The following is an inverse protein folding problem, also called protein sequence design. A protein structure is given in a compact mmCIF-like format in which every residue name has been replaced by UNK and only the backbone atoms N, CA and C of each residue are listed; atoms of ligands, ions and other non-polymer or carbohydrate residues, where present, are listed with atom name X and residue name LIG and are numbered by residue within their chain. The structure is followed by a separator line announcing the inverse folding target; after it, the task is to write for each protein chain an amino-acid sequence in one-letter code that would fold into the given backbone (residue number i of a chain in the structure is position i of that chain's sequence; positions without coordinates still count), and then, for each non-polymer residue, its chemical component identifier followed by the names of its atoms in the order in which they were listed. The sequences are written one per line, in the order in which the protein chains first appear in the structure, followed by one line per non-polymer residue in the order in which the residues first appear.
data_IF_146444184348
#
_entry.id   IF_146444184348
#
_cell.length_a   1.000
_cell.length_b   1.000
_cell.length_c   1.000
_cell.angle_alpha   90.00
_cell.angle_beta   90.00
_cell.angle_gamma   90.00
#
_symmetry.space_group_name_H-M   'P 1'
#
loop_
_entity.id
_entity.type
_entity.pdbx_description
1 polymer ?
#
# COMPACT_ATOMS: atom_id res chain seq x y z
N UNK A 1 4.57 -2.39 -7.42
CA UNK A 1 5.21 -1.66 -7.50
C UNK A 1 4.27 -0.38 -8.11
N UNK A 2 3.55 -0.52 -9.07
CA UNK A 2 2.33 0.61 -9.34
C UNK A 2 1.41 0.99 -8.13
N UNK A 3 0.79 0.06 -7.51
CA UNK A 3 0.25 0.18 -6.29
C UNK A 3 0.55 0.93 -4.90
N UNK A 4 1.77 0.96 -4.32
CA UNK A 4 2.53 1.57 -3.75
C UNK A 4 3.03 3.16 -4.09
N UNK A 5 3.24 3.03 -5.60
CA UNK A 5 3.60 4.48 -5.61
C UNK A 5 2.34 5.09 -5.95
N UNK A 6 1.60 4.80 -6.39
CA UNK A 6 0.31 5.67 -6.52
C UNK A 6 -0.41 5.86 -5.06
N UNK A 7 -0.35 4.97 -3.95
CA UNK A 7 -0.48 5.30 -2.83
C UNK A 7 0.18 6.06 -1.80
N UNK A 8 1.44 6.20 -2.03
CA UNK A 8 2.36 7.47 -1.45
C UNK A 8 2.13 8.54 -2.61
N UNK A 9 1.65 8.89 -4.18
CA UNK A 9 0.92 10.03 -4.41
C UNK A 9 -0.36 10.54 -4.34
N UNK A 10 -1.05 9.51 -3.75
CA UNK A 10 -2.48 9.54 -2.81
C UNK A 10 -2.11 10.24 -1.28
N UNK A 11 -1.34 9.80 -1.16
CA UNK A 11 -0.63 10.19 0.72
C UNK A 11 -0.68 11.69 0.58
N UNK A 12 0.31 11.92 -0.56
CA UNK A 12 0.57 13.75 -0.63
C UNK A 12 -0.23 14.71 -1.09
N UNK A 13 -1.62 13.99 -2.21
CA UNK A 13 -2.62 14.48 -2.61
C UNK A 13 -3.71 14.99 -1.06
N UNK A 14 -3.83 13.65 -0.71
CA UNK A 14 -5.16 13.30 0.08
C UNK A 14 -5.21 13.16 1.54
N UNK A 15 -3.88 13.16 2.30
CA UNK A 15 -3.57 12.88 3.71
C UNK A 15 -4.19 13.78 4.38
N UNK A 16 -3.49 15.13 3.77
CA UNK A 16 -4.05 16.29 4.85
C UNK A 16 -5.64 16.32 5.25
N UNK A 17 -6.55 16.11 3.74
CA UNK A 17 -7.63 16.08 3.87
C UNK A 17 -8.53 14.82 4.39
N UNK A 18 -7.65 13.49 4.57
CA UNK A 18 -8.47 12.50 5.25
C UNK A 18 -8.23 12.82 6.66
N UNK A 19 -7.16 13.19 7.14
CA UNK A 19 -6.41 13.56 8.47
C UNK A 19 -7.55 14.21 9.17
N UNK A 20 -7.52 15.51 8.25
CA UNK A 20 -8.43 16.38 8.95
C UNK A 20 -10.21 16.03 9.04
N UNK A 21 -10.30 15.48 8.05
CA UNK A 21 -12.07 14.94 7.73
C UNK A 21 -12.08 13.94 8.96
N UNK A 22 -11.35 12.62 8.95
CA UNK A 22 -11.32 11.58 9.94
C UNK A 22 -11.37 12.55 11.70
N UNK A 23 -10.50 13.65 11.88
CA UNK A 23 -10.14 14.21 13.00
C UNK A 23 -11.48 14.83 13.32
N UNK A 24 -12.58 15.51 12.17
CA UNK A 24 -14.02 15.57 13.08
C UNK A 24 -14.76 14.95 12.84
N UNK A 25 -14.80 13.80 12.10
CA UNK A 25 -15.89 12.56 12.65
C UNK A 25 -15.57 11.81 14.01
N UNK A 26 -14.23 11.82 14.12
CA UNK A 26 -13.98 11.11 15.76
C UNK A 26 -14.23 12.73 16.84
N UNK A 27 -14.34 13.54 16.49
CA UNK A 27 -14.97 14.70 17.27
C UNK A 27 -16.46 14.67 17.39
N UNK A 28 -17.38 14.55 16.24
CA UNK A 28 -18.63 14.89 16.15
C UNK A 28 -19.08 13.46 16.78
N UNK A 29 -18.46 12.61 16.77
CA UNK A 29 -19.30 11.30 17.26
C UNK A 29 -18.59 10.78 18.67
N UNK A 30 -17.87 11.97 19.44
CA UNK A 30 -17.42 11.70 20.59
C UNK A 30 -18.09 12.94 21.51
N UNK A 31 -19.12 13.69 20.57
CA UNK A 31 -20.42 14.56 21.18
C UNK A 31 -21.37 14.32 20.88
N UNK A 32 -22.09 13.39 22.39
CA UNK A 32 -22.99 12.48 22.40
C UNK A 32 -23.85 13.57 22.53
N UNK A 33 -25.24 13.73 22.10
CA UNK A 33 -26.17 14.81 22.84
C UNK A 33 -27.10 14.15 23.84
N UNK A 34 -27.71 15.03 25.00
CA UNK A 34 -27.59 14.58 26.02
C UNK A 34 -29.50 13.67 25.92
N UNK A 35 -29.79 13.91 24.55
CA UNK A 35 -30.82 13.15 24.32
C UNK A 35 -30.58 11.62 23.65
N UNK A 36 -29.50 11.51 23.30
CA UNK A 36 -29.50 10.12 23.38
C UNK A 36 -28.42 9.46 23.43
N UNK A 37 -28.05 9.68 25.06
CA UNK A 37 -27.48 9.07 26.00
C UNK A 37 -28.78 8.63 26.91
N UNK A 38 -29.73 8.82 26.92
CA UNK A 38 -31.13 8.14 27.58
C UNK A 38 -31.63 7.18 26.63
N UNK A 39 -31.58 6.95 25.45
CA UNK A 39 -31.83 5.89 24.51
C UNK A 39 -30.78 4.75 23.92
N UNK A 40 -31.58 3.85 24.66
CA UNK A 40 -30.57 2.62 24.78
C UNK A 40 -30.32 1.28 23.19
N UNK A 41 -31.09 2.41 22.24
CA UNK A 41 -30.95 2.02 20.77
C UNK A 41 -29.90 2.74 20.13
N UNK A 42 -30.16 4.30 20.85
CA UNK A 42 -29.12 5.22 20.11
C UNK A 42 -27.56 5.23 19.93
N UNK A 43 -27.06 4.89 21.23
CA UNK A 43 -25.30 4.04 21.16
C UNK A 43 -25.50 2.85 20.11
N UNK A 44 -26.10 2.25 19.74
CA UNK A 44 -25.52 1.44 18.50
C UNK A 44 -26.09 1.58 17.27
N UNK A 45 -26.50 2.63 17.05
CA UNK A 45 -27.11 3.82 15.74
C UNK A 45 -25.94 4.29 15.57
N UNK A 46 -25.20 5.66 16.41
CA UNK A 46 -24.44 6.17 16.33
C UNK A 46 -22.99 5.49 15.96
N UNK A 47 -22.74 4.53 16.81
CA UNK A 47 -21.60 4.13 16.46
C UNK A 47 -21.55 3.28 14.87
N UNK A 48 -22.91 2.62 14.35
CA UNK A 48 -22.69 2.21 12.66
C UNK A 48 -22.94 3.36 11.78
N UNK A 49 -23.20 4.57 12.28
CA UNK A 49 -23.06 5.90 11.72
C UNK A 49 -21.59 6.23 11.55
N UNK A 50 -21.18 6.06 12.93
CA UNK A 50 -19.35 6.33 12.33
C UNK A 50 -18.87 5.90 11.76
N UNK A 51 -19.18 4.19 11.43
CA UNK A 51 -18.16 3.21 10.59
C UNK A 51 -18.87 3.60 8.93
N UNK A 52 -19.92 3.86 9.03
CA UNK A 52 -20.91 4.37 7.85
C UNK A 52 -19.84 5.36 6.91
N UNK A 53 -19.78 6.33 7.53
CA UNK A 53 -19.08 7.78 7.38
C UNK A 53 -17.45 7.63 7.17
N UNK A 54 -16.72 6.55 8.45
CA UNK A 54 -15.57 6.42 7.94
C UNK A 54 -15.04 5.63 7.04
N UNK A 55 -15.67 4.88 6.29
CA UNK A 55 -15.92 3.94 5.14
C UNK A 55 -16.11 5.01 4.02
N UNK A 56 -17.14 5.63 4.03
CA UNK A 56 -17.21 6.26 2.82
C UNK A 56 -16.22 7.86 3.11
N UNK A 57 -15.29 7.97 3.60
CA UNK A 57 -14.34 8.87 3.34
C UNK A 57 -12.93 8.27 2.88
N UNK A 58 -12.81 7.12 3.34
CA UNK A 58 -11.79 6.12 2.60
C UNK A 58 -11.92 5.38 1.35
N UNK A 59 -13.21 5.80 0.92
CA UNK A 59 -14.11 4.73 -0.34
C UNK A 59 -12.94 5.87 -1.47
N UNK A 60 -12.45 7.18 -1.73
CA UNK A 60 -11.57 7.87 -2.89
C UNK A 60 -9.79 7.11 -2.79
N UNK A 61 -10.02 6.92 -1.42
CA UNK A 61 -8.16 6.26 -1.54
C UNK A 61 -8.80 4.54 -2.08
N UNK A 62 -9.71 3.83 -1.86
CA UNK A 62 -9.70 1.96 -1.79
C UNK A 62 -10.19 2.27 -3.00
N UNK A 63 -10.91 3.27 -4.20
CA UNK A 63 -11.32 3.01 -5.28
C UNK A 63 -10.26 3.15 -6.25
N UNK A 64 -9.67 4.24 -5.88
CA UNK A 64 -8.31 4.28 -6.52
C UNK A 64 -7.31 2.81 -6.48
N UNK A 65 -7.04 3.06 -5.58
CA UNK A 65 -6.06 1.64 -5.30
C UNK A 65 -6.68 0.38 -5.79
N UNK A 66 -7.57 0.06 -5.92
CA UNK A 66 -8.68 -1.09 -6.73
C UNK A 66 -8.21 -0.58 -7.96
N UNK A 67 -8.76 0.30 -8.72
CA UNK A 67 -8.31 0.63 -9.74
C UNK A 67 -6.91 0.47 -10.32
N UNK A 68 -5.77 0.83 -9.65
CA UNK A 68 -4.86 0.79 -10.25
C UNK A 68 -3.85 -0.87 -9.85
N UNK A 69 -4.56 -1.62 -9.31
CA UNK A 69 -4.58 -2.77 -8.68
C UNK A 69 -5.17 -3.81 -10.05
N UNK A 70 -6.09 -3.22 -10.60
CA UNK A 70 -6.34 -4.21 -11.31
C UNK A 70 -6.06 -4.09 -13.15
N UNK A 71 -6.30 -2.30 -13.26
CA UNK A 71 -5.05 -2.10 -14.53
C UNK A 71 -3.21 -2.27 -14.33
N UNK A 72 -2.88 -2.28 -13.36
CA UNK A 72 -1.23 -2.42 -13.39
C UNK A 72 -1.10 -3.97 -13.84
N UNK A 73 -1.39 -5.08 -13.53
CA UNK A 73 -1.19 -6.49 -14.20
C UNK A 73 -1.70 -6.44 -15.31
N UNK A 74 -2.96 -5.94 -15.99
CA UNK A 74 -3.51 -6.12 -17.13
C UNK A 74 -2.81 -4.92 -18.42
N UNK A 75 -1.82 -4.10 -18.03
CA UNK A 75 -1.07 -3.15 -18.63
C UNK A 75 0.35 -4.32 -18.86
N UNK A 76 0.88 -4.95 -18.14
CA UNK A 76 2.22 -6.05 -18.53
C UNK A 76 2.03 -7.40 -19.38
N UNK A 77 0.47 -7.79 -18.89
CA UNK A 77 0.49 -9.53 -19.14
C UNK A 77 -0.65 -9.22 -20.34
N UNK A 78 -1.25 -8.31 -20.84
CA UNK A 78 -2.63 -8.33 -21.93
C UNK A 78 -4.12 -8.99 -21.04
N UNK A 79 -5.13 -8.68 -21.50
CA UNK A 79 -6.35 -9.03 -21.48
C UNK A 79 -6.46 -10.56 -21.89
N UNK A 80 -5.97 -11.55 -20.90
CA UNK A 80 -6.17 -13.01 -21.20
C UNK A 80 -7.45 -13.38 -20.19
N UNK A 81 -8.43 -13.97 -20.89
CA UNK A 81 -9.62 -14.30 -20.42
C UNK A 81 -9.67 -15.42 -20.68
N UNK A 82 -9.37 -16.84 -19.81
CA UNK A 82 -9.74 -18.14 -20.28
C UNK A 82 -10.25 -19.07 -19.29
N UNK A 83 -11.47 -19.54 -19.66
CA UNK A 83 -11.99 -20.32 -19.19
C UNK A 83 -11.43 -21.72 -18.27
N UNK A 84 -10.73 -22.26 -19.15
CA UNK A 84 -9.68 -23.46 -18.87
C UNK A 84 -8.23 -22.72 -17.71
N UNK A 85 -8.46 -21.74 -17.45
CA UNK A 85 -7.20 -21.41 -16.43
C UNK A 85 -7.71 -21.35 -15.36
N UNK A 86 -9.18 -21.36 -15.00
CA UNK A 86 -10.30 -21.58 -14.10
C UNK A 86 -10.40 -23.27 -13.25
N UNK A 87 -10.38 -23.78 -14.47
CA UNK A 87 -10.38 -25.44 -14.26
C UNK A 87 -9.29 -25.76 -13.05
N UNK A 88 -9.50 -26.35 -11.92
CA UNK A 88 -8.33 -27.01 -11.08
C UNK A 88 -7.22 -28.25 -11.85
N UNK A 89 -6.30 -27.86 -12.08
CA UNK A 89 -5.46 -28.88 -13.12
C UNK A 89 -4.52 -29.57 -11.97
N UNK A 90 -5.03 -30.99 -11.32
CA UNK A 90 -3.99 -31.19 -10.46
C UNK A 90 -2.51 -31.89 -10.89
N UNK A 91 -2.31 -31.66 -12.02
CA UNK A 91 -0.81 -32.06 -12.59
C UNK A 91 0.25 -30.64 -12.03
N UNK A 92 -0.64 -29.81 -11.72
CA UNK A 92 0.54 -28.35 -11.01
C UNK A 92 0.33 -28.85 -9.63
N UNK A 93 -0.14 -29.64 -8.95
CA UNK A 93 0.13 -29.62 -7.81
C UNK A 93 0.95 -30.90 -7.03
N UNK A 94 1.94 -31.62 -8.58
CA UNK A 94 2.42 -32.96 -8.18
C UNK A 94 4.02 -32.19 -7.58
N UNK A 95 3.70 -32.57 -6.05
CA UNK A 95 5.49 -32.22 -5.37
C UNK A 95 6.69 -32.79 -5.87
N UNK A 96 6.73 -33.35 -6.66
CA UNK A 96 7.98 -34.06 -7.09
C UNK A 96 8.62 -33.13 -8.35
N UNK A 97 7.18 -32.63 -9.04
CA UNK A 97 7.54 -31.47 -10.32
C UNK A 97 8.00 -30.14 -9.16
N UNK A 98 7.22 -29.96 -8.42
CA UNK A 98 7.18 -28.40 -7.59
C UNK A 98 8.96 -27.99 -7.13
N UNK A 99 9.39 -29.12 -6.22
CA UNK A 99 10.75 -29.25 -5.79
C UNK A 99 11.28 -29.29 -7.14
N UNK A 100 11.45 -29.91 -8.52
CA UNK A 100 12.38 -29.48 -9.74
C UNK A 100 11.99 -28.12 -9.82
N UNK A 101 11.09 -27.18 -9.92
CA UNK A 101 10.97 -26.01 -10.31
C UNK A 101 11.82 -25.28 -9.46
N UNK A 102 11.73 -25.60 -7.51
CA UNK A 102 12.49 -24.74 -6.40
C UNK A 102 13.78 -24.54 -6.84
N UNK A 103 14.63 -25.60 -7.31
CA UNK A 103 16.14 -25.69 -7.55
C UNK A 103 16.22 -25.67 -9.22
N UNK A 104 15.64 -24.94 -10.06
CA UNK A 104 15.80 -24.49 -11.18
C UNK A 104 16.57 -23.44 -11.29
N UNK A 105 17.06 -22.92 -12.36
CA UNK A 105 18.03 -21.74 -12.87
C UNK A 105 17.50 -20.51 -12.83
N UNK A 106 15.79 -20.87 -13.34
CA UNK A 106 15.27 -19.53 -12.89
C UNK A 106 14.90 -19.13 -11.73
N UNK A 107 15.06 -20.16 -10.77
CA UNK A 107 14.60 -19.74 -8.86
C UNK A 107 15.68 -19.23 -8.38
N UNK A 108 17.58 -19.55 -8.99
CA UNK A 108 18.80 -19.00 -8.30
C UNK A 108 18.26 -17.40 -9.23
N UNK A 109 18.07 -17.28 -10.12
CA UNK A 109 17.68 -15.95 -10.70
C UNK A 109 16.65 -15.24 -10.07
N UNK A 110 15.39 -15.52 -10.12
CA UNK A 110 14.86 -14.63 -9.09
C UNK A 110 15.04 -14.68 -7.66
N UNK A 111 15.75 -15.69 -6.99
CA UNK A 111 16.22 -15.61 -5.77
C UNK A 111 17.63 -14.15 -5.75
N UNK A 112 18.02 -14.10 -6.59
CA UNK A 112 19.28 -13.36 -6.73
C UNK A 112 18.49 -11.32 -7.05
N UNK A 113 17.42 -11.95 -7.83
CA UNK A 113 16.97 -10.64 -7.91
C UNK A 113 15.78 -9.86 -6.97
N UNK A 114 15.36 -10.51 -6.40
CA UNK A 114 14.50 -10.88 -4.80
C UNK A 114 15.53 -10.27 -3.62
N UNK A 115 16.96 -10.59 -3.74
CA UNK A 115 18.05 -9.67 -3.20
C UNK A 115 18.22 -8.38 -3.56
N UNK A 116 18.47 -8.14 -4.67
CA UNK A 116 18.90 -6.94 -5.20
C UNK A 116 18.16 -6.20 -4.42
N UNK A 117 16.63 -6.53 -4.86
CA UNK A 117 15.27 -5.68 -4.41
C UNK A 117 15.36 -5.44 -2.71
N UNK A 118 15.77 -6.28 -1.99
CA UNK A 118 15.96 -5.73 -0.63
C UNK A 118 16.99 -5.25 -0.38
N UNK A 119 17.88 -5.44 -0.96
CA UNK A 119 19.50 -4.49 -0.74
C UNK A 119 19.00 -3.13 -0.78
N UNK A 120 18.52 -2.82 -2.07
CA UNK A 120 17.91 -1.73 -2.63
C UNK A 120 17.03 -0.67 -1.43
N UNK A 121 15.97 -1.42 -1.37
CA UNK A 121 14.68 -0.82 -0.21
C UNK A 121 15.60 -0.77 0.85
N UNK A 122 16.33 -1.71 1.53
CA UNK A 122 16.75 -1.08 2.83
C UNK A 122 17.57 -0.03 2.50
N UNK A 123 18.92 0.22 1.47
CA UNK A 123 19.57 1.33 1.38
C UNK A 123 19.16 2.29 1.34
N UNK A 124 18.08 2.73 0.59
CA UNK A 124 16.93 3.76 0.65
C UNK A 124 16.72 4.02 1.89
N UNK A 125 15.49 3.14 2.37
CA UNK A 125 15.14 3.31 3.88
C UNK A 125 16.40 3.67 5.32
N UNK A 126 17.41 3.30 5.00
CA UNK A 126 18.63 3.72 5.60
C UNK A 126 18.63 5.10 5.31
N UNK A 127 19.04 5.56 4.34
CA UNK A 127 19.47 7.07 3.83
C UNK A 127 18.51 7.92 4.05
N UNK A 128 17.03 7.39 3.95
CA UNK A 128 15.78 8.28 4.28
C UNK A 128 15.82 8.89 6.30
N UNK A 129 16.20 7.65 6.48
CA UNK A 129 16.51 7.74 8.04
C UNK A 129 17.58 8.64 8.57
N UNK A 130 18.69 8.35 8.06
CA UNK A 130 20.08 9.07 7.93
C UNK A 130 19.61 10.71 7.45
N UNK A 131 19.17 10.81 6.71
CA UNK A 131 19.00 12.30 6.21
C UNK A 131 17.64 12.95 7.06
N UNK A 132 16.76 12.30 7.52
CA UNK A 132 15.65 12.73 8.54
C UNK A 132 16.19 13.06 9.63
N UNK A 133 17.18 12.51 10.36
CA UNK A 133 17.64 12.21 11.49
C UNK A 133 17.06 12.98 12.40
N UNK A 134 17.68 14.25 12.03
CA UNK A 134 17.39 15.30 13.14
C UNK A 134 16.08 15.90 13.30
N UNK A 135 15.52 15.81 12.11
CA UNK A 135 14.01 16.34 12.41
C UNK A 135 13.13 15.10 13.11
N UNK A 136 13.34 13.98 12.87
CA UNK A 136 12.87 12.72 13.67
C UNK A 136 13.36 12.92 15.10
N UNK A 137 14.67 13.45 15.76
CA UNK A 137 15.17 13.97 17.04
C UNK A 137 14.47 14.95 17.26
N UNK A 138 14.42 16.60 16.95
CA UNK A 138 12.99 17.14 16.73
C UNK A 138 11.79 16.88 17.22
N UNK A 139 11.10 16.02 16.37
CA UNK A 139 9.67 15.81 16.95
C UNK A 139 9.53 16.18 18.59
N UNK A 140 10.55 15.39 18.88
CA UNK A 140 10.26 15.35 20.13
C UNK A 140 10.52 16.27 21.08
N UNK A 141 10.67 17.52 20.71
CA UNK A 141 10.60 19.12 21.31
C UNK A 141 9.44 19.69 20.63
N UNK A 142 8.68 19.51 19.91
CA UNK A 142 8.06 20.13 19.15
C UNK A 142 6.30 19.89 19.83
N UNK A 143 5.63 21.15 19.82
CA UNK A 143 4.50 21.23 20.30
C UNK A 143 3.43 19.63 19.77
N UNK A 144 2.35 19.51 20.64
CA UNK A 144 1.18 18.39 20.24
C UNK A 144 0.82 18.93 18.45
N UNK A 145 0.35 19.65 18.01
CA UNK A 145 -0.10 20.36 17.00
C UNK A 145 0.82 19.76 15.79
N UNK A 146 1.67 20.88 15.78
CA UNK A 146 2.96 21.18 14.75
C UNK A 146 3.64 19.64 14.20
N UNK A 147 3.76 19.09 16.03
CA UNK A 147 4.74 17.93 15.80
C UNK A 147 4.06 16.93 15.12
N UNK A 148 2.92 16.62 15.08
CA UNK A 148 2.00 15.82 14.64
C UNK A 148 2.12 16.01 13.22
N UNK A 149 1.47 17.36 13.05
CA UNK A 149 1.53 17.69 11.30
C UNK A 149 3.25 17.46 10.39
N UNK A 150 4.20 17.31 11.24
CA UNK A 150 5.38 17.06 11.07
C UNK A 150 5.94 15.77 11.19
N UNK A 151 5.79 15.28 11.76
CA UNK A 151 5.39 13.49 12.19
C UNK A 151 4.53 12.70 10.50
N UNK A 152 3.36 13.40 10.21
CA UNK A 152 2.95 12.79 8.96
C UNK A 152 3.47 13.41 7.69
N UNK A 153 4.24 14.46 7.61
CA UNK A 153 5.22 15.07 6.31
C UNK A 153 6.83 14.07 6.56
N UNK A 154 7.04 13.65 7.13
CA UNK A 154 8.36 12.83 7.69
C UNK A 154 7.87 11.26 7.42
N UNK A 155 6.69 10.81 7.67
CA UNK A 155 5.96 9.27 7.44
C UNK A 155 5.97 9.62 5.96
N UNK A 156 5.24 10.56 4.63
CA UNK A 156 4.84 10.82 3.51
C UNK A 156 5.79 10.41 3.00
N UNK A 157 6.87 11.67 3.16
CA UNK A 157 8.26 11.84 2.46
C UNK A 157 8.89 9.98 2.16
N UNK A 158 9.29 10.03 3.18
CA UNK A 158 9.96 8.64 3.53
C UNK A 158 9.09 7.40 3.08
N UNK A 159 7.42 6.89 2.87
CA UNK A 159 7.08 6.34 2.22
C UNK A 159 7.18 6.40 0.67
N UNK A 160 7.31 8.03 0.08
CA UNK A 160 7.55 8.60 -1.27
C UNK A 160 8.85 7.79 -1.65
N UNK A 161 9.80 7.93 -0.85
CA UNK A 161 11.16 7.72 -1.84
C UNK A 161 11.32 6.47 -1.51
N UNK A 162 10.80 5.66 -0.47
CA UNK A 162 10.84 3.82 -0.59
C UNK A 162 9.88 3.42 -1.27
N UNK A 163 8.77 4.18 -1.83
CA UNK A 163 7.60 3.76 -3.01
C UNK A 163 8.51 4.01 -4.61
N UNK A 164 9.41 5.03 -4.55
CA UNK A 164 10.39 5.54 -5.71
C UNK A 164 11.26 4.95 -5.94
N UNK A 165 12.19 3.97 -5.29
CA UNK A 165 13.35 3.03 -5.31
C UNK A 165 12.60 1.83 -5.94
N UNK A 166 11.10 1.93 -5.33
CA UNK A 166 10.74 0.03 -6.15
C UNK A 166 10.25 1.17 -7.91
N UNK A 167 10.38 2.08 -8.31
CA UNK A 167 10.63 2.54 -9.79
C UNK A 167 11.66 2.16 -10.60
N UNK A 168 12.78 2.31 -9.90
CA UNK A 168 14.24 1.52 -10.53
C UNK A 168 14.21 0.04 -10.49
N UNK A 169 13.37 -0.82 -9.48
CA UNK A 169 13.48 -2.22 -9.63
C UNK A 169 12.76 -2.37 -10.80
N UNK A 170 11.22 -1.94 -10.91
CA UNK A 170 10.10 -1.78 -12.13
C UNK A 170 10.67 -2.02 -13.43
N UNK A 171 11.86 -0.90 -13.62
CA UNK A 171 12.42 -0.24 -14.68
C UNK A 171 13.50 -1.81 -15.35
N UNK A 172 14.04 -2.82 -14.64
CA UNK A 172 14.65 -3.63 -14.88
C UNK A 172 13.77 -5.04 -15.11
N UNK A 173 12.53 -5.10 -14.39
CA UNK A 173 11.80 -5.95 -13.97
C UNK A 173 10.87 -6.58 -15.28
N UNK A 174 10.52 -5.59 -15.60
CA UNK A 174 9.29 -4.98 -16.62
C UNK A 174 9.48 -5.90 -18.06
N UNK A 175 10.76 -4.83 -18.47
CA UNK A 175 11.25 -5.64 -19.74
C UNK A 175 11.71 -6.82 -19.78
N UNK A 176 12.37 -7.65 -18.36
CA UNK A 176 12.29 -9.00 -18.65
C UNK A 176 11.47 -10.16 -18.22
N UNK A 177 10.19 -9.45 -17.40
CA UNK A 177 9.05 -9.97 -18.00
C UNK A 177 8.35 -10.23 -19.40
N UNK A 178 8.57 -8.97 -19.93
CA UNK A 178 7.60 -9.27 -21.18
C UNK A 178 8.42 -9.92 -22.06
N UNK A 179 9.99 -10.33 -22.13
CA UNK A 179 10.74 -11.30 -22.78
C UNK A 179 10.38 -12.59 -22.04
N UNK A 180 10.51 -13.07 -21.06
CA UNK A 180 9.87 -14.05 -20.52
C UNK A 180 8.40 -14.52 -20.81
N UNK A 181 7.42 -13.45 -20.98
CA UNK A 181 6.42 -13.90 -21.54
C UNK A 181 6.50 -14.50 -22.98
N UNK A 182 6.78 -13.49 -23.79
CA UNK A 182 7.04 -13.59 -25.25
C UNK A 182 7.77 -15.13 -25.73
N UNK A 183 8.62 -15.57 -24.56
CA UNK A 183 9.76 -17.16 -24.86
C UNK A 183 8.83 -18.32 -24.35
N UNK A 184 7.48 -18.09 -23.32
CA UNK A 184 6.35 -19.22 -23.44
C UNK A 184 5.46 -19.33 -23.82
#
# INVERSE_FOLDING_TARGET
MAVMLVSAMAMVMLGKKLITDLGQLVERHLQISRADIFDVNSMLRLFADAIIEGLWLLTPIFLLLMVVALLAPLSIGGWSFSVEAMQPRFNKLDPIKGIGRLFSAKSVVELLKAMAKFVLVTAVAIGVIWLEMNDFVRLGSESLEPGLAHAGELLTMAFLYVSAALVLIAAVDVPFQIWDHNKQ
#
